data_IF_875502462145
#
_entry.id   IF_875502462145
#
_cell.length_a   1.000
_cell.length_b   1.000
_cell.length_c   1.000
_cell.angle_alpha   90.00
_cell.angle_beta   90.00
_cell.angle_gamma   90.00
#
_symmetry.space_group_name_H-M   'P 1'
#
loop_
_entity.id
_entity.type
_entity.pdbx_description
1 polymer ?
#
# COMPACT_ATOMS: atom_id res chain seq x y z
N UNK A 1 -13.61 45.43 -2.35
CA UNK A 1 -14.93 45.42 -2.47
C UNK A 1 -15.61 44.03 -0.98
N UNK A 2 -15.54 44.35 -0.12
CA UNK A 2 -15.86 43.44 1.15
C UNK A 2 -17.42 43.60 0.66
N UNK A 3 -17.68 41.83 0.80
CA UNK A 3 -19.51 41.25 0.39
C UNK A 3 -19.67 41.36 1.52
N UNK A 4 -21.44 41.69 2.13
CA UNK A 4 -22.45 41.46 2.72
C UNK A 4 -22.57 40.13 3.68
N UNK A 5 -22.07 39.81 4.24
CA UNK A 5 -22.44 37.99 4.58
C UNK A 5 -23.23 37.88 5.84
N UNK A 6 -24.28 37.16 5.50
CA UNK A 6 -25.49 36.65 6.40
C UNK A 6 -25.11 35.40 7.16
N UNK A 7 -25.74 34.93 8.36
CA UNK A 7 -25.83 34.06 9.18
C UNK A 7 -26.74 33.55 8.77
N UNK A 8 -26.85 31.83 8.55
CA UNK A 8 -28.21 31.27 8.35
C UNK A 8 -28.25 30.27 9.20
N UNK A 9 -29.08 29.65 9.75
CA UNK A 9 -29.03 28.52 10.80
C UNK A 9 -29.44 27.53 9.74
N UNK A 10 -29.30 26.16 9.35
CA UNK A 10 -30.15 24.96 8.76
C UNK A 10 -30.33 23.90 9.52
N UNK A 11 -31.54 23.48 9.40
CA UNK A 11 -31.81 22.29 10.95
C UNK A 11 -32.77 21.26 9.75
N UNK A 12 -32.51 20.07 9.77
CA UNK A 12 -32.69 18.62 9.31
C UNK A 12 -32.74 17.79 9.32
N UNK A 13 -33.33 16.56 9.11
CA UNK A 13 -32.90 15.16 8.75
C UNK A 13 -31.55 15.00 9.11
N UNK A 14 -31.10 13.80 9.96
CA UNK A 14 -29.61 13.60 9.82
C UNK A 14 -29.51 12.54 8.05
N UNK A 15 -30.27 11.73 7.76
CA UNK A 15 -30.16 11.41 6.89
C UNK A 15 -30.65 11.73 5.05
N UNK A 16 -30.74 12.84 5.18
CA UNK A 16 -31.31 14.04 4.35
C UNK A 16 -30.04 14.83 3.90
N UNK A 17 -29.40 14.56 4.64
CA UNK A 17 -27.99 15.87 4.65
C UNK A 17 -27.20 15.72 2.85
N UNK A 18 -27.08 14.60 2.52
CA UNK A 18 -26.53 14.34 0.75
C UNK A 18 -27.40 15.13 0.07
N UNK A 19 -28.83 14.81 -0.20
CA UNK A 19 -29.52 16.02 -1.02
C UNK A 19 -29.71 17.09 -0.73
N UNK A 20 -29.67 17.33 0.46
CA UNK A 20 -29.59 19.06 0.74
C UNK A 20 -28.53 19.79 0.44
N UNK A 21 -27.09 18.88 0.93
CA UNK A 21 -26.22 19.30 0.01
C UNK A 21 -25.90 19.72 -1.14
N UNK A 22 -26.37 18.67 -1.80
CA UNK A 22 -26.64 18.38 -3.87
C UNK A 22 -27.47 19.43 -4.33
N UNK A 23 -28.64 19.82 -3.47
CA UNK A 23 -29.67 20.62 -3.93
C UNK A 23 -29.63 22.15 -3.59
N UNK A 24 -29.19 22.60 -2.87
CA UNK A 24 -29.34 23.70 -2.13
C UNK A 24 -27.49 24.42 -1.90
N UNK A 25 -26.74 23.68 -1.25
CA UNK A 25 -25.55 24.06 -0.32
C UNK A 25 -24.39 24.15 -1.11
N UNK A 26 -24.50 23.18 -2.45
CA UNK A 26 -23.29 23.03 -3.28
C UNK A 26 -23.37 24.24 -4.60
N UNK A 27 -24.19 25.20 -4.32
CA UNK A 27 -24.52 26.27 -5.15
C UNK A 27 -24.43 27.66 -4.81
N UNK A 28 -24.00 27.65 -3.35
CA UNK A 28 -23.50 29.20 -2.82
C UNK A 28 -22.46 28.93 -2.29
N UNK A 29 -21.56 30.13 -2.36
CA UNK A 29 -20.16 30.31 -1.69
C UNK A 29 -20.12 30.21 -0.23
N UNK A 30 -20.40 29.49 0.32
CA UNK A 30 -20.69 29.22 2.07
C UNK A 30 -19.48 28.89 2.77
N UNK A 31 -19.41 29.75 4.07
CA UNK A 31 -18.40 29.76 4.91
C UNK A 31 -19.30 28.61 6.23
N UNK A 32 -18.79 27.41 6.30
CA UNK A 32 -19.44 26.54 7.90
C UNK A 32 -18.81 27.34 9.02
N UNK A 33 -19.64 27.86 9.89
CA UNK A 33 -19.24 28.43 11.36
C UNK A 33 -19.43 27.14 12.71
N UNK A 34 -19.26 26.59 13.56
CA UNK A 34 -19.52 26.21 14.48
C UNK A 34 -20.66 25.92 14.94
N UNK A 35 -21.74 25.21 14.33
CA UNK A 35 -23.78 25.72 15.41
C UNK A 35 -23.26 25.75 16.77
N UNK A 36 -22.45 24.81 17.61
CA UNK A 36 -22.06 24.85 19.06
C UNK A 36 -21.85 26.00 19.80
N UNK A 37 -20.88 26.85 19.47
CA UNK A 37 -20.28 27.95 19.58
C UNK A 37 -21.62 28.92 19.61
N UNK A 38 -22.36 28.62 18.82
CA UNK A 38 -23.23 29.97 19.01
C UNK A 38 -24.68 29.62 19.37
N UNK A 39 -24.67 28.11 19.69
CA UNK A 39 -25.79 27.36 20.41
C UNK A 39 -25.92 27.51 21.84
N UNK A 40 -24.64 28.12 22.57
CA UNK A 40 -23.97 27.62 24.06
C UNK A 40 -25.18 27.91 24.56
N UNK A 41 -25.09 26.94 25.74
CA UNK A 41 -26.50 26.65 26.85
C UNK A 41 -27.43 26.18 26.36
N UNK A 42 -27.82 25.47 24.97
CA UNK A 42 -28.97 24.84 25.50
C UNK A 42 -28.36 23.48 25.65
N UNK A 43 -28.72 22.45 26.76
CA UNK A 43 -28.20 20.98 27.33
C UNK A 43 -28.42 19.93 26.85
N UNK A 44 -29.52 20.36 25.59
CA UNK A 44 -30.21 18.91 24.88
C UNK A 44 -29.00 18.91 23.62
N UNK A 45 -28.54 19.64 22.83
CA UNK A 45 -27.69 19.46 21.03
C UNK A 45 -26.26 18.63 22.33
N UNK A 46 -26.00 18.19 20.95
CA UNK A 46 -24.46 17.30 21.11
C UNK A 46 -24.13 17.21 19.73
N UNK A 47 -22.74 17.05 19.52
CA UNK A 47 -22.08 17.31 18.11
C UNK A 47 -22.30 16.26 18.26
N UNK A 48 -22.51 16.35 16.41
CA UNK A 48 -22.28 14.60 15.41
C UNK A 48 -21.17 14.05 15.52
N UNK A 49 -20.97 12.72 16.16
CA UNK A 49 -19.55 12.03 16.57
C UNK A 49 -19.45 10.74 15.41
N UNK A 50 -20.77 10.87 14.60
CA UNK A 50 -20.74 9.28 13.97
C UNK A 50 -19.51 9.74 12.78
N UNK A 51 -18.65 7.94 12.66
CA UNK A 51 -18.38 7.83 11.61
C UNK A 51 -18.08 8.67 10.39
N UNK A 52 -17.66 8.93 9.50
CA UNK A 52 -17.80 9.32 8.14
C UNK A 52 -17.89 8.10 7.26
N UNK A 53 -19.73 7.92 6.69
CA UNK A 53 -19.93 7.05 5.75
C UNK A 53 -19.38 6.74 4.52
N UNK A 54 -18.44 7.78 4.20
CA UNK A 54 -17.33 7.54 3.27
C UNK A 54 -16.19 7.66 2.77
N UNK A 55 -15.69 7.32 4.36
CA UNK A 55 -14.26 6.98 4.90
C UNK A 55 -13.77 6.01 3.82
N UNK A 56 -14.30 4.76 4.27
CA UNK A 56 -14.22 3.61 3.51
C UNK A 56 -13.78 3.54 2.14
N UNK A 57 -14.56 3.87 1.29
CA UNK A 57 -14.66 4.27 0.03
C UNK A 57 -13.90 5.12 -0.08
N UNK A 58 -13.15 6.48 0.00
CA UNK A 58 -12.32 7.37 -0.06
C UNK A 58 -10.99 6.45 0.05
N UNK A 59 -10.91 5.68 1.02
CA UNK A 59 -9.35 4.86 1.37
C UNK A 59 -9.25 3.64 -0.12
N UNK A 60 -10.48 2.79 -0.45
CA UNK A 60 -10.18 2.03 -1.88
C UNK A 60 -10.16 3.12 -3.23
N UNK A 61 -10.53 4.11 -3.04
CA UNK A 61 -10.18 5.05 -4.30
C UNK A 61 -8.53 5.74 -4.01
N UNK A 62 -8.13 6.24 -2.78
CA UNK A 62 -6.94 6.80 -2.98
C UNK A 62 -5.74 5.00 -3.40
N UNK A 63 -6.20 3.81 -2.75
CA UNK A 63 -5.09 2.79 -3.18
C UNK A 63 -4.91 2.66 -4.57
N UNK A 64 -6.28 2.76 -5.39
CA UNK A 64 -5.89 2.74 -6.61
C UNK A 64 -5.93 3.57 -7.41
N UNK A 65 -5.65 5.16 -6.72
CA UNK A 65 -4.74 6.19 -7.42
C UNK A 65 -3.32 6.01 -7.11
N UNK A 66 -2.88 4.67 -6.64
CA UNK A 66 -1.30 4.73 -6.15
C UNK A 66 -0.82 3.78 -7.75
N UNK A 67 -1.67 3.10 -8.02
CA UNK A 67 -1.38 2.85 -9.56
C UNK A 67 -1.32 3.71 -10.71
N UNK A 68 -1.85 4.67 -10.56
CA UNK A 68 -1.49 5.47 -11.35
C UNK A 68 -0.23 6.41 -11.41
N UNK A 69 0.14 6.27 -12.61
CA UNK A 69 1.64 7.05 -12.69
C UNK A 69 1.39 8.80 -12.47
N UNK A 70 2.49 9.47 -11.92
CA UNK A 70 2.37 11.09 -11.41
C UNK A 70 2.01 12.03 -12.47
N UNK A 71 2.33 11.79 -13.72
CA UNK A 71 2.23 12.21 -14.97
C UNK A 71 0.63 12.36 -15.43
N UNK A 72 0.15 11.17 -15.23
CA UNK A 72 -1.21 10.98 -15.49
C UNK A 72 -2.35 11.45 -14.79
N UNK A 73 -1.62 11.30 -13.31
CA UNK A 73 -2.49 12.28 -11.67
C UNK A 73 -2.51 13.59 -12.23
N UNK A 74 -1.56 14.99 -12.90
CA UNK A 74 -1.28 15.96 -13.21
C UNK A 74 -2.03 16.35 -14.26
N UNK A 75 -2.66 15.41 -15.12
CA UNK A 75 -3.69 15.66 -16.72
C UNK A 75 -4.56 15.24 -16.26
N UNK A 76 -5.50 15.21 -14.83
CA UNK A 76 -6.25 14.67 -14.43
C UNK A 76 -7.25 15.81 -14.12
N UNK A 77 -8.35 16.19 -14.98
CA UNK A 77 -9.21 17.25 -14.72
C UNK A 77 -10.41 17.00 -14.03
N UNK A 78 -10.85 18.29 -13.08
CA UNK A 78 -11.88 17.60 -12.00
C UNK A 78 -13.04 17.71 -13.24
N UNK A 79 -13.78 16.73 -13.24
CA UNK A 79 -14.95 16.78 -14.20
C UNK A 79 -15.81 17.38 -13.10
N UNK A 80 -16.63 18.56 -13.03
CA UNK A 80 -17.42 18.99 -12.32
C UNK A 80 -18.66 18.21 -12.14
N UNK A 81 -19.27 17.43 -13.32
CA UNK A 81 -20.61 16.42 -13.32
C UNK A 81 -20.23 15.44 -12.59
N UNK A 82 -20.19 15.31 -10.74
CA UNK A 82 -20.18 14.30 -9.98
C UNK A 82 -21.47 13.24 -10.32
N UNK A 83 -21.15 12.21 -10.69
CA UNK A 83 -22.72 11.43 -10.82
C UNK A 83 -22.97 10.70 -9.72
N UNK A 84 -23.93 10.42 -9.18
CA UNK A 84 -24.59 9.83 -7.87
C UNK A 84 -23.73 8.92 -7.57
N UNK A 85 -23.65 9.19 -5.92
CA UNK A 85 -22.58 8.13 -5.37
C UNK A 85 -23.26 6.29 -5.32
N UNK A 86 -23.97 6.17 -5.76
CA UNK A 86 -24.40 4.81 -6.24
C UNK A 86 -23.65 4.25 -7.55
N UNK A 87 -23.51 5.01 -8.39
CA UNK A 87 -22.78 4.87 -9.39
C UNK A 87 -21.44 4.88 -9.55
N UNK A 88 -20.85 5.82 -8.66
CA UNK A 88 -19.34 5.49 -7.96
C UNK A 88 -18.78 4.50 -7.00
N UNK A 89 -19.95 3.53 -6.11
CA UNK A 89 -19.63 2.90 -5.64
C UNK A 89 -19.39 1.51 -6.65
N UNK A 90 -20.57 1.75 -7.61
CA UNK A 90 -20.53 0.64 -8.47
C UNK A 90 -19.27 0.65 -9.51
N UNK A 91 -18.44 1.76 -9.64
CA UNK A 91 -17.29 1.76 -10.55
C UNK A 91 -16.58 1.45 -9.86
N UNK A 92 -16.01 1.85 -8.79
CA UNK A 92 -14.88 1.36 -7.70
C UNK A 92 -15.02 -0.13 -7.80
N UNK A 93 -15.89 -0.97 -7.34
CA UNK A 93 -16.15 -2.25 -7.36
C UNK A 93 -15.44 -2.75 -8.34
N UNK A 94 -16.01 -2.44 -9.99
CA UNK A 94 -15.67 -2.58 -11.19
C UNK A 94 -14.17 -2.19 -11.44
N UNK A 95 -13.64 -1.56 -11.06
CA UNK A 95 -12.23 -0.93 -10.96
C UNK A 95 -11.54 -2.31 -10.07
N UNK A 96 -11.45 -2.19 -9.19
CA UNK A 96 -11.38 -3.13 -8.31
C UNK A 96 -10.78 -4.62 -8.89
N UNK A 97 -12.55 -4.98 -9.93
CA UNK A 97 -12.31 -6.42 -9.81
C UNK A 97 -11.68 -6.53 -11.28
N UNK A 98 -11.59 -5.54 -11.58
CA UNK A 98 -10.52 -5.50 -13.02
C UNK A 98 -9.00 -5.18 -12.73
N UNK A 99 -8.64 -4.97 -11.44
CA UNK A 99 -7.45 -4.54 -11.41
C UNK A 99 -6.53 -6.14 -10.76
N UNK A 100 -7.72 -6.63 -9.98
CA UNK A 100 -7.11 -7.74 -9.41
C UNK A 100 -6.78 -9.34 -9.63
N UNK A 101 -6.81 -9.04 -11.11
CA UNK A 101 -5.87 -9.82 -11.91
C UNK A 101 -4.59 -9.56 -12.31
N UNK A 102 -4.42 -8.48 -12.34
CA UNK A 102 -3.15 -7.56 -12.63
C UNK A 102 -2.13 -7.54 -11.29
N UNK A 103 -2.58 -7.90 -10.19
CA UNK A 103 -2.08 -7.41 -8.84
C UNK A 103 -1.90 -9.07 -8.76
N UNK A 104 -2.55 -9.97 -8.88
CA UNK A 104 -1.95 -11.23 -8.46
C UNK A 104 -1.01 -11.79 -9.56
N UNK A 105 -0.90 -11.99 -10.58
CA UNK A 105 0.17 -11.56 -11.54
C UNK A 105 1.73 -11.29 -11.01
N UNK A 106 0.98 -10.01 -10.51
CA UNK A 106 2.74 -9.18 -9.91
C UNK A 106 3.35 -9.61 -8.93
N UNK A 107 2.51 -10.19 -7.68
CA UNK A 107 2.92 -10.96 -7.18
C UNK A 107 3.29 -12.27 -6.82
N UNK A 108 2.88 -13.40 -7.69
CA UNK A 108 3.60 -14.18 -8.41
C UNK A 108 4.72 -14.32 -9.49
N UNK A 109 4.69 -12.94 -9.80
CA UNK A 109 6.50 -12.72 -10.70
C UNK A 109 7.50 -12.18 -9.76
N UNK A 110 6.58 -11.38 -8.50
CA UNK A 110 7.82 -10.85 -7.54
C UNK A 110 8.35 -11.62 -6.43
N UNK A 111 7.48 -13.43 -6.29
CA UNK A 111 7.56 -14.66 -5.90
C UNK A 111 8.78 -15.04 -6.81
N UNK A 112 8.67 -15.21 -7.79
CA UNK A 112 9.06 -15.64 -8.97
C UNK A 112 10.48 -15.57 -8.74
N UNK A 113 10.66 -13.67 -9.29
CA UNK A 113 11.92 -13.10 -8.97
C UNK A 113 12.86 -13.40 -7.98
N UNK A 114 11.96 -13.63 -6.81
CA UNK A 114 13.14 -13.77 -5.48
C UNK A 114 13.29 -14.99 -5.35
N UNK A 115 12.81 -15.98 -5.95
CA UNK A 115 13.06 -17.56 -5.63
C UNK A 115 14.27 -17.73 -6.64
N UNK A 116 14.97 -17.22 -7.87
CA UNK A 116 15.18 -17.32 -9.10
C UNK A 116 16.71 -16.17 -8.36
N UNK A 117 16.16 -15.34 -7.80
CA UNK A 117 17.66 -14.54 -7.03
C UNK A 117 17.90 -15.21 -6.29
N UNK A 118 17.44 -16.22 -4.89
CA UNK A 118 18.08 -17.17 -4.75
C UNK A 118 18.80 -17.85 -4.95
N UNK A 119 18.21 -18.68 -5.94
CA UNK A 119 19.32 -19.70 -6.67
C UNK A 119 20.18 -19.08 -6.89
N UNK A 120 20.53 -18.13 -7.82
CA UNK A 120 21.08 -17.16 -8.71
C UNK A 120 22.19 -17.00 -7.35
N UNK A 121 22.42 -16.71 -6.62
CA UNK A 121 22.86 -16.06 -5.74
C UNK A 121 23.41 -17.61 -4.72
N UNK A 122 22.82 -18.45 -5.16
CA UNK A 122 23.24 -20.36 -4.17
C UNK A 122 24.22 -20.42 -5.23
N UNK A 123 24.10 -19.97 -6.89
CA UNK A 123 25.26 -20.68 -7.43
C UNK A 123 26.37 -19.72 -8.05
N UNK A 124 26.02 -18.73 -7.56
CA UNK A 124 27.24 -17.48 -7.43
C UNK A 124 28.26 -17.76 -6.57
N UNK A 125 27.96 -19.03 -5.42
CA UNK A 125 29.17 -19.33 -4.75
C UNK A 125 29.87 -19.92 -5.62
N UNK A 126 29.57 -20.67 -6.24
CA UNK A 126 30.71 -21.37 -7.45
C UNK A 126 31.29 -20.96 -8.29
N UNK A 127 31.03 -19.25 -8.62
CA UNK A 127 31.51 -18.68 -9.37
C UNK A 127 33.30 -18.55 -9.11
N UNK A 128 34.65 -19.25 -9.35
CA UNK A 128 35.63 -19.47 -9.16
C UNK A 128 36.23 -20.58 -8.68
N UNK A 129 35.51 -21.12 -8.40
CA UNK A 129 35.80 -22.82 -8.48
C UNK A 129 36.41 -23.62 -9.77
N UNK A 130 37.81 -23.58 -9.92
CA UNK A 130 38.76 -23.99 -11.14
C UNK A 130 38.24 -25.77 -11.25
N UNK A 131 37.67 -26.25 -10.78
CA UNK A 131 37.07 -27.66 -10.90
C UNK A 131 35.75 -27.90 -11.42
N UNK A 132 35.30 -29.30 -12.05
CA UNK A 132 34.15 -29.21 -12.51
C UNK A 132 33.47 -29.89 -11.21
N UNK A 133 32.30 -28.98 -10.75
CA UNK A 133 31.40 -29.20 -9.98
C UNK A 133 31.16 -30.85 -10.00
N UNK A 134 30.79 -31.32 -10.94
CA UNK A 134 30.20 -32.70 -11.30
C UNK A 134 31.30 -33.73 -10.51
N UNK A 135 32.61 -33.62 -11.23
CA UNK A 135 33.67 -34.49 -10.74
C UNK A 135 33.77 -34.30 -8.40
N UNK A 136 33.56 -33.26 -8.13
CA UNK A 136 33.45 -33.58 -6.85
C UNK A 136 32.48 -33.81 -6.47
N UNK A 137 31.25 -33.62 -6.65
CA UNK A 137 30.18 -34.36 -6.26
C UNK A 137 30.34 -35.76 -6.48
N UNK A 138 31.15 -36.56 -7.35
CA UNK A 138 31.53 -37.95 -7.48
C UNK A 138 32.42 -38.50 -6.88
N UNK A 139 32.87 -37.92 -6.03
CA UNK A 139 34.20 -38.10 -5.03
C UNK A 139 33.34 -39.47 -3.76
N UNK A 140 33.98 -40.40 -3.76
CA UNK A 140 33.29 -41.45 -2.75
C UNK A 140 34.21 -41.70 -1.88
N UNK A 141 35.41 -40.63 -0.92
CA UNK A 141 36.31 -40.46 0.06
C UNK A 141 36.71 -39.58 0.69
N UNK A 142 36.09 -38.32 -0.16
CA UNK A 142 35.88 -37.20 0.32
C UNK A 142 34.47 -36.27 0.55
N UNK A 143 34.36 -35.76 1.71
CA UNK A 143 33.15 -35.32 1.91
C UNK A 143 33.15 -33.78 2.18
N UNK A 144 32.70 -33.37 1.49
CA UNK A 144 32.72 -31.45 0.73
C UNK A 144 31.91 -30.97 1.09
N UNK A 145 31.38 -29.59 1.78
CA UNK A 145 30.33 -28.68 1.98
C UNK A 145 30.34 -27.32 1.82
N UNK A 146 29.57 -27.17 1.03
CA UNK A 146 29.52 -25.33 0.38
C UNK A 146 28.82 -24.88 0.98
N UNK A 147 29.35 -23.67 1.69
CA UNK A 147 28.54 -22.64 2.20
C UNK A 147 29.21 -21.26 2.30
N UNK A 148 28.09 -20.12 3.05
CA UNK A 148 28.82 -18.79 3.38
C UNK A 148 29.28 -18.66 4.87
N UNK A 149 30.56 -18.44 5.42
CA UNK A 149 30.68 -18.05 6.72
C UNK A 149 31.34 -16.40 6.36
N UNK A 150 30.93 -15.52 7.72
CA UNK A 150 31.40 -14.20 7.82
C UNK A 150 32.98 -14.32 7.99
N UNK A 151 33.60 -13.25 8.03
CA UNK A 151 35.03 -13.44 8.17
C UNK A 151 35.49 -13.84 9.29
N UNK A 152 35.05 -13.48 10.77
CA UNK A 152 34.78 -13.65 11.60
C UNK A 152 34.67 -14.71 12.07
N UNK A 153 33.41 -15.41 11.57
CA UNK A 153 32.96 -17.47 12.62
C UNK A 153 34.27 -17.99 11.48
N UNK A 154 34.82 -17.58 10.28
CA UNK A 154 35.16 -18.42 9.35
C UNK A 154 36.91 -19.02 10.43
N UNK A 155 37.44 -17.68 11.10
CA UNK A 155 38.58 -17.71 11.62
C UNK A 155 38.47 -18.47 13.03
N UNK A 156 37.28 -18.47 13.39
CA UNK A 156 37.09 -19.39 14.66
C UNK A 156 37.23 -20.59 14.20
N UNK A 157 36.17 -21.16 13.29
CA UNK A 157 35.98 -22.38 12.91
C UNK A 157 37.01 -23.07 12.28
N UNK A 158 37.91 -22.51 11.41
CA UNK A 158 39.35 -22.92 11.40
C UNK A 158 40.05 -23.39 12.43
N UNK A 159 39.97 -22.74 13.27
CA UNK A 159 41.14 -22.90 14.43
C UNK A 159 40.24 -24.25 15.23
N UNK A 160 38.90 -23.98 15.35
CA UNK A 160 38.54 -25.09 16.20
C UNK A 160 38.72 -26.68 15.21
N UNK A 161 38.21 -26.32 13.66
CA UNK A 161 38.03 -27.83 13.12
C UNK A 161 39.68 -28.44 12.91
N UNK A 162 40.77 -27.34 12.60
CA UNK A 162 42.70 -27.93 12.40
C UNK A 162 42.97 -28.35 13.64
N UNK A 163 42.18 -27.34 15.10
CA UNK A 163 43.08 -28.51 16.12
C UNK A 163 42.36 -30.21 16.62
N UNK A 164 41.23 -30.40 15.71
CA UNK A 164 40.26 -31.95 16.21
C UNK A 164 40.51 -32.44 14.77
N UNK A 165 40.72 -32.20 13.61
CA UNK A 165 40.48 -32.87 12.60
C UNK A 165 41.44 -32.76 11.34
N UNK A 166 41.86 -33.52 10.56
CA UNK A 166 42.70 -33.37 9.17
C UNK A 166 41.95 -32.75 8.11
N UNK A 167 41.78 -31.88 7.63
CA UNK A 167 41.04 -30.26 7.38
C UNK A 167 41.77 -30.08 6.23
N UNK A 168 41.37 -29.70 4.72
CA UNK A 168 41.67 -28.88 4.11
C UNK A 168 40.59 -27.61 3.26
N UNK A 169 40.84 -26.34 3.62
CA UNK A 169 39.74 -25.45 3.52
C UNK A 169 40.14 -24.90 1.30
#
# INVERSE_FOLDING_TARGET
MIKDMKFVTIMGRQDDIDRMVDEYLSKYEIHFENALTELYGSKSLRPYTSPNPYAPYLERVNQLWKYVSEEDQSKSQIIIDSPSMDILKVSIEQMEKHIEPCLKKDQELKMLKAEKQELLDMISLFEGVNYPIEQILTMDHIHFQFGRFTHSNYEKFKKYVMDRFISIF
#
